data_IF_596950364948
#
_entry.id   IF_596950364948
#
_cell.length_a   1.000
_cell.length_b   1.000
_cell.length_c   1.000
_cell.angle_alpha   90.00
_cell.angle_beta   90.00
_cell.angle_gamma   90.00
#
_symmetry.space_group_name_H-M   'P 1'
#
loop_
_entity.id
_entity.type
_entity.pdbx_description
1 polymer ?
#
# COMPACT_ATOMS: atom_id res chain seq x y z
N UNK A 1 18.70 4.56 12.53
CA UNK A 1 17.50 4.33 14.24
C UNK A 1 16.48 4.99 13.84
N UNK A 2 15.52 3.54 13.57
CA UNK A 2 13.68 4.12 13.68
C UNK A 2 13.23 5.00 15.03
N UNK A 3 12.89 5.40 14.71
CA UNK A 3 12.38 6.37 16.04
C UNK A 3 11.39 5.97 16.54
N UNK A 4 11.30 5.19 17.75
CA UNK A 4 10.15 4.60 18.56
C UNK A 4 8.56 4.66 18.36
N UNK A 5 8.78 5.84 18.00
CA UNK A 5 7.16 6.73 17.73
C UNK A 5 6.50 6.45 16.68
N UNK A 6 7.22 6.22 15.45
CA UNK A 6 7.32 5.74 14.11
C UNK A 6 6.58 4.05 13.83
N UNK A 7 7.44 3.22 14.87
CA UNK A 7 7.18 2.17 15.22
C UNK A 7 5.87 1.83 15.54
N UNK A 8 5.74 2.46 16.35
CA UNK A 8 4.21 2.16 17.10
C UNK A 8 3.15 2.75 16.45
N UNK A 9 3.22 4.19 15.91
CA UNK A 9 2.20 4.51 14.44
C UNK A 9 2.13 3.26 13.80
N UNK A 10 2.74 2.89 13.07
CA UNK A 10 3.26 2.23 11.95
C UNK A 10 1.95 0.44 12.45
N UNK A 11 2.39 0.66 13.95
CA UNK A 11 1.38 -1.05 14.69
C UNK A 11 0.44 -0.26 14.73
N UNK A 12 -0.28 0.80 14.83
CA UNK A 12 -1.44 0.77 15.48
C UNK A 12 -2.33 1.44 14.11
N UNK A 13 -1.70 2.01 13.00
CA UNK A 13 -2.37 2.52 11.85
C UNK A 13 -1.98 1.91 10.95
N UNK A 14 -2.35 0.82 10.22
CA UNK A 14 -1.54 0.08 9.52
C UNK A 14 -1.46 0.44 8.15
N UNK A 15 -0.22 0.45 7.25
CA UNK A 15 -0.62 0.73 5.70
C UNK A 15 -1.13 -0.49 4.80
N UNK A 16 -1.73 -0.15 3.79
CA UNK A 16 -2.84 -0.62 3.05
C UNK A 16 -2.69 -0.74 1.60
N UNK A 17 -2.35 -2.06 0.84
CA UNK A 17 -2.40 -1.69 -0.43
C UNK A 17 -4.39 -1.88 -0.71
N UNK A 18 -5.00 -0.86 -1.31
CA UNK A 18 -6.16 -0.65 -2.01
C UNK A 18 -5.77 -1.10 -2.97
N UNK A 19 -6.47 -1.95 -3.70
CA UNK A 19 -6.76 -1.95 -5.45
C UNK A 19 -8.37 -2.69 -5.21
N UNK A 20 -8.89 -2.67 -6.85
CA UNK A 20 -9.91 -2.67 -7.35
C UNK A 20 -10.53 -3.97 -6.57
N UNK A 21 -11.67 -4.37 -5.59
CA UNK A 21 -11.89 -5.58 -5.72
C UNK A 21 -12.97 -5.70 -6.58
N UNK A 22 -13.92 -6.79 -6.38
CA UNK A 22 -14.83 -7.99 -7.46
C UNK A 22 -16.22 -6.94 -6.97
N UNK A 23 -16.95 -6.39 -8.41
CA UNK A 23 -18.41 -6.21 -8.29
C UNK A 23 -18.26 -4.88 -6.93
N UNK A 24 -17.25 -3.80 -7.49
CA UNK A 24 -17.37 -2.88 -6.49
C UNK A 24 -16.98 -2.13 -5.65
N UNK A 25 -16.81 -3.51 -4.89
CA UNK A 25 -15.76 -3.38 -3.49
C UNK A 25 -14.54 -2.90 -3.58
N UNK A 26 -13.87 -1.69 -2.83
CA UNK A 26 -12.66 -1.83 -2.88
C UNK A 26 -11.63 -3.21 -2.21
N UNK A 27 -11.17 -3.92 -2.44
CA UNK A 27 -9.79 -5.31 -1.59
C UNK A 27 -8.97 -4.19 -1.13
N UNK A 28 -8.35 -4.75 0.21
CA UNK A 28 -7.40 -4.01 0.83
C UNK A 28 -6.56 -5.10 1.81
N UNK A 29 -5.24 -4.72 1.68
CA UNK A 29 -4.11 -5.71 1.77
C UNK A 29 -3.59 -5.01 2.89
N UNK A 30 -3.35 -5.67 4.35
CA UNK A 30 -2.30 -5.12 4.73
C UNK A 30 -0.91 -5.28 4.50
N UNK A 31 0.19 -3.99 4.43
CA UNK A 31 1.73 -4.29 3.93
C UNK A 31 2.31 -3.85 5.16
N UNK A 32 3.80 -4.10 5.04
CA UNK A 32 4.48 -4.17 6.56
C UNK A 32 4.86 -3.10 5.77
N UNK A 33 5.44 -2.66 7.53
CA UNK A 33 6.27 -0.86 6.81
C UNK A 33 5.66 0.17 6.94
N UNK A 34 5.93 1.00 6.16
CA UNK A 34 5.30 2.48 5.97
C UNK A 34 4.70 2.56 4.51
N UNK A 35 3.53 3.49 4.43
CA UNK A 35 3.38 3.44 3.46
C UNK A 35 4.35 4.63 2.19
N UNK A 36 4.95 5.31 3.06
CA UNK A 36 6.44 6.08 2.33
C UNK A 36 7.37 4.60 1.42
N UNK A 37 7.35 3.62 2.57
CA UNK A 37 8.50 2.49 1.70
C UNK A 37 8.04 1.77 0.64
N UNK A 38 6.78 2.40 -0.28
CA UNK A 38 6.34 1.74 -1.56
C UNK A 38 6.19 2.64 -2.58
N UNK A 39 6.61 2.55 -3.78
CA UNK A 39 6.16 3.02 -5.28
C UNK A 39 5.27 2.93 -5.90
N UNK A 40 4.10 3.67 -6.23
CA UNK A 40 3.10 3.31 -7.22
C UNK A 40 3.19 4.30 -8.47
N UNK A 41 3.12 3.30 -9.35
CA UNK A 41 2.84 3.97 -10.94
C UNK A 41 2.11 3.36 -11.71
N UNK A 42 1.61 4.12 -12.75
CA UNK A 42 0.60 3.64 -13.48
C UNK A 42 1.76 3.53 -15.11
N UNK A 43 1.80 2.18 -15.32
CA UNK A 43 2.83 1.44 -16.16
C UNK A 43 2.28 1.29 -17.92
N UNK A 44 0.94 1.28 -17.59
CA UNK A 44 -0.16 0.82 -19.38
C UNK A 44 -1.55 1.14 -18.41
N UNK A 45 -2.05 1.61 -19.81
CA UNK A 45 -3.52 2.19 -19.56
C UNK A 45 -4.71 1.12 -18.70
N UNK A 46 -5.08 1.76 -17.34
CA UNK A 46 -5.50 0.86 -16.50
C UNK A 46 -4.68 -0.09 -15.79
N UNK A 47 -3.45 -0.08 -15.75
CA UNK A 47 -2.76 -1.18 -15.17
C UNK A 47 -1.83 -0.17 -14.30
N UNK A 48 -1.57 -0.23 -12.99
CA UNK A 48 -0.94 -0.07 -11.62
C UNK A 48 0.17 -1.01 -11.37
N UNK A 49 1.44 -0.69 -11.25
CA UNK A 49 2.92 -1.45 -10.78
C UNK A 49 3.15 -0.79 -8.90
N UNK A 50 2.67 -1.56 -8.15
CA UNK A 50 3.31 -1.41 -7.05
C UNK A 50 4.41 -2.15 -6.63
N UNK A 51 5.55 -1.27 -6.33
CA UNK A 51 6.99 -1.97 -5.32
C UNK A 51 7.45 -0.84 -4.12
N UNK A 52 7.96 -2.23 -3.67
CA UNK A 52 9.23 -1.32 -2.32
C UNK A 52 10.10 -0.25 -3.16
N UNK A 53 10.58 0.32 -2.44
CA UNK A 53 12.14 0.89 -2.59
C UNK A 53 13.35 0.18 -2.73
N UNK A 54 13.29 -0.81 -2.96
CA UNK A 54 14.32 -2.01 -2.96
C UNK A 54 13.96 -2.49 -4.99
N UNK A 55 12.96 -2.06 -5.29
CA UNK A 55 12.15 -2.71 -6.31
C UNK A 55 11.60 -4.10 -5.95
N UNK A 56 11.20 -4.31 -4.64
CA UNK A 56 10.37 -5.81 -4.72
C UNK A 56 8.87 -5.87 -5.19
N UNK A 57 8.68 -6.27 -5.87
CA UNK A 57 7.39 -6.53 -6.54
C UNK A 57 5.98 -6.97 -5.27
N UNK A 58 5.59 -5.89 -5.06
CA UNK A 58 4.13 -6.13 -4.23
C UNK A 58 2.90 -5.98 -5.10
N UNK A 59 2.30 -5.85 -6.01
CA UNK A 59 1.23 -5.43 -6.64
C UNK A 59 1.65 -5.39 -8.40
N UNK A 60 1.27 -5.95 -9.65
CA UNK A 60 0.92 -5.60 -10.52
C UNK A 60 -0.48 -6.31 -11.34
N UNK A 61 -1.26 -4.68 -11.71
CA UNK A 61 -2.87 -5.51 -12.03
C UNK A 61 -3.46 -4.06 -11.85
N UNK A 62 -4.95 -4.22 -12.59
CA UNK A 62 -5.92 -3.42 -12.73
C UNK A 62 -5.94 -2.43 -11.94
N UNK A 63 -6.05 -1.21 -12.36
CA UNK A 63 -5.85 -0.22 -11.31
C UNK A 63 -7.13 0.77 -11.32
N UNK A 64 -7.86 1.43 -10.57
CA UNK A 64 -6.78 2.04 -9.43
C UNK A 64 -6.55 0.97 -8.59
N UNK A 65 -5.32 1.44 -8.22
CA UNK A 65 -4.56 0.58 -6.85
C UNK A 65 -3.76 2.07 -6.18
N UNK A 66 -3.67 1.67 -4.61
CA UNK A 66 -2.95 2.57 -4.00
C UNK A 66 -2.48 2.28 -2.71
N UNK A 67 -1.34 3.03 -2.03
CA UNK A 67 -0.50 2.46 -0.70
C UNK A 67 -1.01 3.69 -0.40
N UNK A 68 -1.46 3.92 1.36
CA UNK A 68 -2.12 4.52 1.98
C UNK A 68 -1.75 3.96 3.62
N UNK A 69 -1.91 5.55 4.34
CA UNK A 69 -1.96 4.79 5.55
C UNK A 69 -3.50 4.68 6.11
N UNK A 70 -4.09 3.73 6.73
CA UNK A 70 -5.27 3.47 7.74
C UNK A 70 -5.52 4.52 8.11
N UNK A 71 -6.73 5.04 8.09
CA UNK A 71 -7.20 6.40 9.38
C UNK A 71 -7.54 5.58 10.36
N UNK A 72 -7.96 4.59 10.60
CA UNK A 72 -8.57 3.44 11.59
C UNK A 72 -7.44 2.91 11.94
N UNK A 73 -6.90 2.76 13.60
CA UNK A 73 -6.83 1.59 14.01
C UNK A 73 -6.87 0.21 13.96
N UNK A 74 -6.18 -0.94 14.53
CA UNK A 74 -6.47 -2.06 14.58
C UNK A 74 -7.04 -2.48 15.84
#
# INVERSE_FOLDING_TARGET
MLCRDRLLTEQTYPTLLRTPGRYGFPNARILPGSASDYITEAVHPGWVLVVTLDDGLVYFGPGPASVVRSPAPF
#
